data_IF_824612036414
#
_entry.id   IF_824612036414
#
_cell.length_a   1.000
_cell.length_b   1.000
_cell.length_c   1.000
_cell.angle_alpha   90.00
_cell.angle_beta   90.00
_cell.angle_gamma   90.00
#
_symmetry.space_group_name_H-M   'P 1'
#
loop_
_entity.id
_entity.type
_entity.pdbx_description
1 polymer ?
#
# COMPACT_ATOMS: atom_id res chain seq x y z
N UNK A 1 27.64 -1.94 42.70
CA UNK A 1 28.23 -3.15 42.74
C UNK A 1 27.25 -3.74 40.71
N UNK A 2 27.84 -3.58 40.17
CA UNK A 2 27.20 -4.00 38.36
C UNK A 2 27.15 -5.11 38.24
N UNK A 3 25.83 -5.58 38.54
CA UNK A 3 25.24 -6.56 38.16
C UNK A 3 23.98 -5.92 37.02
N UNK A 4 23.62 -7.07 36.41
CA UNK A 4 22.47 -6.66 35.43
C UNK A 4 21.47 -8.00 35.08
N UNK A 5 20.14 -8.15 35.77
CA UNK A 5 19.15 -9.24 35.31
C UNK A 5 18.11 -9.05 34.13
N UNK A 6 18.45 -10.19 33.41
CA UNK A 6 17.43 -10.39 32.17
C UNK A 6 16.65 -11.78 32.32
N UNK A 7 15.17 -11.52 32.03
CA UNK A 7 14.26 -12.48 31.48
C UNK A 7 14.96 -13.40 30.49
N UNK A 8 15.35 -14.50 30.34
CA UNK A 8 15.45 -15.47 29.64
C UNK A 8 14.82 -17.00 29.37
N UNK A 9 14.40 -17.58 28.30
CA UNK A 9 13.69 -18.94 27.77
C UNK A 9 15.16 -19.81 28.30
N UNK A 10 15.39 -20.71 28.85
CA UNK A 10 16.11 -21.94 28.98
C UNK A 10 15.65 -23.24 29.28
N UNK A 11 15.59 -24.04 28.63
CA UNK A 11 15.08 -25.64 28.31
C UNK A 11 13.75 -25.28 28.68
N UNK A 12 13.15 -24.21 27.57
CA UNK A 12 11.18 -24.18 28.12
C UNK A 12 11.27 -23.50 29.00
N UNK A 13 11.89 -23.19 29.97
CA UNK A 13 11.34 -22.73 31.45
C UNK A 13 11.82 -21.12 31.25
N UNK A 14 10.96 -20.49 32.01
CA UNK A 14 11.20 -18.59 32.13
C UNK A 14 11.97 -18.42 33.59
N UNK A 15 13.41 -18.38 33.34
CA UNK A 15 14.16 -17.91 33.94
C UNK A 15 15.04 -16.68 34.31
N UNK A 16 15.46 -16.38 35.06
CA UNK A 16 16.18 -14.87 35.71
C UNK A 16 17.93 -15.27 35.31
N UNK A 17 18.77 -14.77 34.13
CA UNK A 17 20.01 -14.46 34.40
C UNK A 17 20.21 -13.30 34.52
N UNK A 18 21.58 -13.40 35.67
CA UNK A 18 22.05 -12.79 36.17
C UNK A 18 23.59 -12.80 35.55
N UNK A 19 23.66 -11.12 35.06
CA UNK A 19 25.19 -10.33 34.67
C UNK A 19 26.00 -9.83 35.69
N UNK A 20 27.06 -10.70 35.51
CA UNK A 20 28.14 -9.95 36.50
C UNK A 20 29.65 -9.84 36.53
N UNK A 21 30.57 -9.56 36.45
CA UNK A 21 31.86 -9.26 36.45
C UNK A 21 32.44 -10.85 37.64
N UNK A 22 32.91 -11.32 37.51
CA UNK A 22 33.85 -12.42 38.15
C UNK A 22 33.46 -12.27 39.54
N UNK A 23 32.81 -11.85 40.65
CA UNK A 23 32.64 -11.61 41.59
C UNK A 23 31.81 -12.90 42.66
N UNK A 24 33.01 -13.41 43.13
CA UNK A 24 33.21 -14.65 44.53
C UNK A 24 31.86 -14.49 45.69
N UNK A 25 31.39 -13.11 45.43
CA UNK A 25 30.18 -12.92 46.85
C UNK A 25 29.12 -12.67 46.37
N UNK A 26 29.36 -12.40 44.81
CA UNK A 26 27.82 -12.28 44.14
C UNK A 26 27.28 -13.54 43.97
N UNK A 27 28.93 -14.48 43.31
CA UNK A 27 28.38 -16.15 43.09
C UNK A 27 27.64 -16.99 44.18
N UNK A 28 28.61 -16.85 45.79
CA UNK A 28 28.23 -16.94 47.07
C UNK A 28 26.67 -16.89 47.44
N UNK A 29 26.23 -15.62 47.08
CA UNK A 29 24.87 -15.07 47.51
C UNK A 29 23.78 -15.66 46.13
N UNK A 30 24.42 -15.88 44.89
CA UNK A 30 23.32 -16.75 44.30
C UNK A 30 23.07 -18.14 44.55
N UNK A 31 23.98 -18.38 44.88
CA UNK A 31 24.18 -20.13 45.07
C UNK A 31 23.09 -20.43 46.48
N UNK A 32 22.85 -19.78 47.14
CA UNK A 32 21.70 -19.49 48.73
C UNK A 32 20.53 -19.64 47.76
N UNK A 33 20.07 -18.97 46.49
CA UNK A 33 18.81 -18.66 45.91
C UNK A 33 18.26 -20.26 45.64
N UNK A 34 17.19 -20.66 45.87
CA UNK A 34 16.61 -21.77 45.16
C UNK A 34 16.79 -21.97 43.61
N UNK A 35 17.14 -22.89 43.48
CA UNK A 35 17.21 -23.55 41.86
C UNK A 35 18.54 -22.62 40.88
N UNK A 36 19.43 -22.16 41.56
CA UNK A 36 20.17 -21.52 40.92
C UNK A 36 20.93 -22.25 40.06
N UNK A 37 21.37 -22.23 39.20
CA UNK A 37 22.49 -22.71 38.25
C UNK A 37 22.82 -22.67 36.86
N UNK A 38 24.37 -22.30 37.10
CA UNK A 38 25.31 -22.55 35.94
C UNK A 38 25.24 -22.62 34.35
N UNK A 39 24.40 -21.35 33.54
CA UNK A 39 24.74 -22.06 32.50
C UNK A 39 25.85 -22.05 31.60
N UNK A 40 26.41 -22.71 30.95
CA UNK A 40 27.42 -23.33 30.28
C UNK A 40 27.17 -22.30 28.94
N UNK A 41 26.76 -22.74 28.35
CA UNK A 41 26.47 -22.40 26.97
C UNK A 41 25.70 -20.96 26.87
N UNK A 42 25.41 -20.05 28.09
CA UNK A 42 25.22 -18.70 27.79
C UNK A 42 26.47 -18.13 29.02
N UNK A 43 27.26 -18.21 29.26
CA UNK A 43 28.59 -18.01 30.66
C UNK A 43 27.43 -17.81 31.83
N UNK A 44 26.72 -17.63 32.31
CA UNK A 44 25.53 -16.84 33.59
C UNK A 44 24.87 -17.56 34.44
N UNK A 45 24.58 -16.92 35.77
CA UNK A 45 24.04 -17.38 36.44
C UNK A 45 22.47 -17.57 36.16
N UNK A 46 21.28 -18.57 36.33
CA UNK A 46 20.43 -18.23 36.58
C UNK A 46 19.24 -19.03 37.54
N UNK A 47 18.38 -17.82 37.70
CA UNK A 47 17.52 -18.62 38.87
C UNK A 47 15.97 -18.67 37.83
N UNK A 48 15.37 -19.53 39.08
CA UNK A 48 13.93 -19.59 38.34
C UNK A 48 13.04 -17.91 38.15
N UNK A 49 11.96 -17.96 37.39
CA UNK A 49 11.22 -16.83 37.25
C UNK A 49 10.13 -16.70 38.22
N UNK A 50 10.22 -16.97 39.55
CA UNK A 50 9.39 -17.12 40.49
C UNK A 50 9.02 -15.57 41.13
N UNK A 51 7.44 -15.50 41.16
CA UNK A 51 7.40 -14.11 41.77
C UNK A 51 8.44 -13.34 42.79
N UNK A 52 8.56 -14.12 43.67
CA UNK A 52 10.29 -13.53 44.65
C UNK A 52 11.17 -13.25 44.36
N UNK A 53 11.35 -14.07 43.06
CA UNK A 53 12.99 -13.38 42.43
C UNK A 53 12.56 -12.48 41.68
N UNK A 54 11.36 -12.42 40.71
CA UNK A 54 11.23 -11.00 40.15
C UNK A 54 11.31 -9.63 40.78
N UNK A 55 10.20 -9.97 42.21
CA UNK A 55 10.75 -8.90 43.18
C UNK A 55 12.11 -8.36 43.23
N UNK A 56 12.93 -9.29 43.83
CA UNK A 56 14.35 -9.27 44.26
C UNK A 56 15.54 -9.00 43.57
N UNK A 57 15.19 -9.27 42.01
CA UNK A 57 15.47 -8.68 41.18
C UNK A 57 15.47 -7.46 40.31
N UNK A 58 14.31 -6.81 41.00
CA UNK A 58 13.65 -5.76 40.08
C UNK A 58 13.74 -5.63 39.16
N UNK A 59 13.02 -6.92 38.39
CA UNK A 59 12.82 -6.58 36.80
C UNK A 59 11.53 -6.71 36.69
N UNK A 60 11.45 -5.20 35.92
CA UNK A 60 9.87 -4.77 35.43
C UNK A 60 9.70 -5.91 34.39
N UNK A 61 8.40 -6.45 34.54
CA UNK A 61 8.10 -7.34 33.70
C UNK A 61 7.79 -6.75 32.66
N UNK A 62 8.15 -7.27 31.10
CA UNK A 62 7.44 -6.15 30.05
C UNK A 62 5.99 -6.56 30.07
N UNK A 63 5.41 -5.13 29.44
CA UNK A 63 4.70 -5.08 29.53
C UNK A 63 3.55 -5.87 28.98
N UNK A 64 2.17 -7.02 29.84
CA UNK A 64 1.10 -7.66 29.15
C UNK A 64 0.73 -7.05 27.91
N UNK A 65 0.08 -5.80 28.03
CA UNK A 65 -0.11 -5.14 27.49
C UNK A 65 0.12 -5.55 25.56
N UNK A 66 1.65 -5.72 25.12
CA UNK A 66 1.94 -6.65 23.87
C UNK A 66 1.40 -7.91 23.19
N UNK A 67 0.84 -8.69 24.04
CA UNK A 67 0.50 -9.78 23.42
C UNK A 67 -1.19 -9.71 23.32
N UNK A 68 -1.76 -8.92 24.40
CA UNK A 68 -3.34 -8.19 24.09
C UNK A 68 -3.32 -7.75 23.07
N UNK A 69 -2.69 -6.75 22.28
CA UNK A 69 -2.86 -5.52 21.00
C UNK A 69 -2.59 -6.39 19.97
N UNK A 70 -1.51 -7.24 19.92
CA UNK A 70 -1.57 -8.54 19.19
C UNK A 70 -2.74 -9.36 18.75
N UNK A 71 -3.19 -9.62 19.95
CA UNK A 71 -4.70 -10.58 20.11
C UNK A 71 -5.71 -9.61 19.33
N UNK A 72 -5.63 -8.58 19.44
CA UNK A 72 -6.66 -7.14 19.09
C UNK A 72 -6.65 -6.91 17.85
N UNK A 73 -5.13 -6.66 17.04
CA UNK A 73 -4.93 -6.72 15.52
C UNK A 73 -5.13 -7.68 14.80
N UNK A 74 -5.11 -9.14 15.35
CA UNK A 74 -5.79 -10.40 14.43
C UNK A 74 -7.23 -10.81 14.62
N UNK A 75 -7.66 -10.30 15.83
CA UNK A 75 -9.08 -9.91 15.38
C UNK A 75 -9.88 -9.35 14.65
N UNK A 76 -9.26 -7.84 14.20
CA UNK A 76 -9.15 -6.81 13.47
C UNK A 76 -8.77 -7.79 12.04
N UNK A 77 -7.85 -8.39 11.63
CA UNK A 77 -7.62 -8.57 10.41
C UNK A 77 -8.75 -9.76 10.22
N UNK A 78 -8.70 -10.68 10.93
CA UNK A 78 -10.29 -11.69 10.74
C UNK A 78 -11.29 -11.06 10.33
N UNK A 79 -11.70 -9.92 10.90
CA UNK A 79 -12.87 -9.33 10.71
C UNK A 79 -12.69 -8.43 9.83
N UNK A 80 -11.83 -7.66 8.88
CA UNK A 80 -11.90 -6.96 7.29
C UNK A 80 -11.61 -8.54 6.32
N UNK A 81 -11.32 -9.38 6.48
CA UNK A 81 -11.38 -10.69 5.91
C UNK A 81 -12.51 -10.80 5.63
N UNK A 82 -13.40 -11.15 6.95
CA UNK A 82 -15.11 -11.35 6.76
C UNK A 82 -16.10 -11.02 6.29
N UNK A 83 -15.06 -9.26 6.36
CA UNK A 83 -16.22 -8.52 5.08
C UNK A 83 -15.64 -8.36 3.93
N UNK A 84 -14.86 -9.50 3.58
CA UNK A 84 -14.19 -9.47 2.48
C UNK A 84 -13.30 -8.02 1.56
N UNK A 85 -12.76 -7.12 2.56
CA UNK A 85 -11.68 -6.63 1.84
C UNK A 85 -10.45 -6.89 0.99
N UNK A 86 -10.04 -6.28 0.20
CA UNK A 86 -9.01 -6.59 -0.68
C UNK A 86 -7.76 -6.99 0.84
N UNK A 87 -6.85 -7.60 -0.26
CA UNK A 87 -5.34 -7.90 0.74
C UNK A 87 -4.55 -6.97 1.45
N UNK A 88 -4.68 -6.19 -0.10
CA UNK A 88 -3.58 -4.93 0.18
C UNK A 88 -4.65 -3.89 1.46
N UNK A 89 -6.19 -3.73 1.37
CA UNK A 89 -6.58 -2.59 2.69
C UNK A 89 -6.39 -3.10 3.40
N UNK A 90 -6.82 -4.89 3.66
CA UNK A 90 -6.35 -5.76 4.86
C UNK A 90 -5.05 -4.82 5.62
N UNK A 91 -3.94 -5.60 4.21
CA UNK A 91 -2.14 -4.74 4.95
C UNK A 91 -2.29 -3.45 5.56
N UNK A 92 -2.31 -2.58 4.73
CA UNK A 92 -2.67 -1.48 4.89
C UNK A 92 -3.20 -0.83 6.07
N UNK A 93 -4.51 -1.16 6.51
CA UNK A 93 -5.03 -0.94 7.60
C UNK A 93 -4.22 -1.74 9.01
N UNK A 94 -4.12 -2.53 9.07
CA UNK A 94 -2.89 -3.52 10.01
C UNK A 94 -1.97 -3.11 10.12
N UNK A 95 -0.69 -2.35 9.46
CA UNK A 95 0.73 -1.86 9.12
C UNK A 95 0.00 -0.48 10.08
N UNK A 96 -1.07 0.64 10.03
CA UNK A 96 -1.23 1.53 10.29
C UNK A 96 -1.75 1.29 11.69
N UNK A 97 -2.81 0.27 12.11
CA UNK A 97 -2.46 0.18 13.78
C UNK A 97 -1.30 -0.65 14.15
N UNK A 98 -0.62 -0.97 13.89
CA UNK A 98 0.87 -1.67 14.65
C UNK A 98 1.51 -0.38 14.57
N UNK A 99 1.60 0.82 13.71
CA UNK A 99 2.22 1.81 14.16
C UNK A 99 1.74 2.59 14.96
N UNK A 100 0.84 2.93 15.36
CA UNK A 100 -0.19 3.26 16.07
C UNK A 100 -0.37 2.94 17.82
N UNK A 101 -0.48 1.44 17.79
CA UNK A 101 -0.31 0.66 19.28
C UNK A 101 0.95 0.60 19.51
N UNK A 102 1.79 0.97 18.52
CA UNK A 102 4.07 0.58 18.97
C UNK A 102 3.74 1.97 19.48
N UNK A 103 3.20 3.21 19.62
CA UNK A 103 3.18 4.36 19.77
C UNK A 103 2.90 4.47 20.87
N UNK A 104 1.67 3.68 21.38
CA UNK A 104 0.88 3.60 22.97
C UNK A 104 1.19 2.38 23.54
N UNK A 105 2.67 1.47 23.53
CA UNK A 105 3.01 0.50 24.69
C UNK A 105 2.60 0.90 25.71
N UNK A 106 2.25 1.84 26.16
CA UNK A 106 1.84 1.72 28.22
C UNK A 106 1.03 1.99 28.45
N UNK A 107 -0.27 2.41 27.35
CA UNK A 107 -1.41 2.82 27.58
C UNK A 107 -2.29 1.72 26.87
N UNK A 108 -3.28 1.17 27.80
CA UNK A 108 -3.96 0.08 27.38
C UNK A 108 -5.29 0.80 26.74
N UNK A 109 -5.50 -0.55 25.30
CA UNK A 109 -6.74 0.10 24.09
C UNK A 109 -7.81 0.34 24.45
N UNK A 110 -8.67 -0.46 26.04
CA UNK A 110 -9.40 1.10 26.66
C UNK A 110 -9.67 2.56 27.05
N UNK A 111 -8.25 2.90 27.26
CA UNK A 111 -8.22 4.42 27.86
C UNK A 111 -7.50 5.25 27.13
N UNK A 112 -7.21 4.73 25.52
CA UNK A 112 -7.07 5.46 24.27
C UNK A 112 -8.43 6.39 23.81
N UNK A 113 -8.24 7.42 24.42
CA UNK A 113 -9.44 8.71 23.87
C UNK A 113 -8.96 9.81 22.51
N UNK A 114 -9.80 10.04 22.06
CA UNK A 114 -9.87 11.12 20.85
C UNK A 114 -8.58 12.11 20.85
N UNK A 115 -7.95 12.63 21.91
CA UNK A 115 -6.82 13.10 22.00
C UNK A 115 -5.76 12.38 22.25
N UNK A 116 -5.71 11.26 22.53
CA UNK A 116 -4.42 10.66 21.91
C UNK A 116 -4.16 10.22 20.61
N UNK A 117 -4.98 10.47 19.67
CA UNK A 117 -5.26 10.41 18.36
C UNK A 117 -4.85 11.45 17.87
N UNK A 118 -4.81 12.73 18.38
CA UNK A 118 -4.31 13.86 17.99
C UNK A 118 -3.21 13.77 18.08
N UNK A 119 -2.53 13.44 19.26
CA UNK A 119 -1.19 13.34 19.87
C UNK A 119 -0.74 12.86 19.16
N UNK A 120 -0.82 11.62 18.81
CA UNK A 120 -0.27 10.62 17.74
C UNK A 120 -0.26 11.19 16.40
N UNK A 121 -1.17 12.13 15.54
CA UNK A 121 -1.52 12.39 14.64
C UNK A 121 -0.07 13.66 14.58
N UNK A 122 0.01 14.59 15.66
CA UNK A 122 0.71 15.68 15.51
C UNK A 122 2.16 15.01 15.71
N UNK A 123 2.43 14.12 17.12
CA UNK A 123 4.06 13.50 17.36
C UNK A 123 4.93 12.54 16.29
N UNK A 124 3.62 11.86 15.77
CA UNK A 124 3.95 10.53 15.08
C UNK A 124 3.95 11.15 13.62
N UNK A 125 2.59 11.60 13.29
CA UNK A 125 2.09 11.99 11.51
C UNK A 125 3.23 12.88 10.90
N UNK A 126 3.05 14.20 11.47
CA UNK A 126 3.56 15.59 11.74
C UNK A 126 5.11 15.50 11.73
N UNK A 127 5.23 14.99 12.69
CA UNK A 127 7.26 14.85 13.12
C UNK A 127 7.88 14.54 12.07
N UNK A 128 7.51 13.30 11.76
CA UNK A 128 8.24 12.36 10.63
C UNK A 128 7.48 12.79 9.52
N UNK A 129 7.12 13.87 8.66
CA UNK A 129 6.90 14.40 7.36
C UNK A 129 5.94 13.35 7.02
N UNK A 130 4.83 12.38 7.26
CA UNK A 130 4.29 11.32 6.45
C UNK A 130 3.72 12.28 5.48
N UNK A 131 2.76 11.35 4.56
CA UNK A 131 2.11 12.49 3.78
C UNK A 131 0.80 12.49 4.27
N UNK A 132 -0.41 13.42 3.53
CA UNK A 132 -1.70 13.26 4.10
C UNK A 132 -2.64 12.46 3.48
N UNK A 133 -2.12 11.58 2.38
CA UNK A 133 -2.52 10.08 1.96
C UNK A 133 -2.96 8.95 2.89
N UNK A 134 -1.31 8.91 3.83
CA UNK A 134 -0.79 8.30 4.85
C UNK A 134 -1.97 8.88 6.11
N UNK A 135 -1.66 9.52 6.51
CA UNK A 135 -2.53 9.95 7.68
C UNK A 135 -3.99 9.46 7.22
N UNK A 136 -4.23 10.05 6.45
CA UNK A 136 -6.36 9.67 5.84
C UNK A 136 -6.31 8.29 5.67
N UNK A 137 -5.21 7.14 5.63
CA UNK A 137 -5.21 5.70 5.93
C UNK A 137 -5.40 5.71 7.11
N UNK A 138 -4.27 5.69 7.90
CA UNK A 138 -4.24 5.91 9.48
C UNK A 138 -5.35 6.20 10.26
N UNK A 139 -5.84 7.12 9.98
CA UNK A 139 -7.15 7.71 10.76
C UNK A 139 -8.64 6.98 10.68
N UNK A 140 -8.88 6.67 9.28
CA UNK A 140 -9.77 5.79 9.15
C UNK A 140 -9.44 4.12 9.36
N UNK A 141 -8.13 3.59 9.49
CA UNK A 141 -8.06 2.34 10.13
C UNK A 141 -8.35 2.09 11.60
N UNK A 142 -7.19 3.31 12.24
CA UNK A 142 -8.26 4.09 13.71
C UNK A 142 -8.97 3.83 14.26
N UNK A 143 -10.33 4.77 13.26
CA UNK A 143 -11.67 4.91 13.09
C UNK A 143 -12.02 3.38 13.17
N UNK A 144 -11.92 2.64 12.30
CA UNK A 144 -12.97 1.29 11.60
C UNK A 144 -12.45 0.03 13.00
N UNK A 145 -11.23 0.20 13.55
CA UNK A 145 -10.77 -0.85 14.63
C UNK A 145 -11.36 -0.47 15.73
N UNK A 146 -11.28 0.86 16.12
CA UNK A 146 -12.06 1.33 17.51
C UNK A 146 -13.77 1.18 17.44
N UNK A 147 -14.26 1.21 16.10
CA UNK A 147 -15.80 0.98 16.02
C UNK A 147 -16.27 0.03 15.82
N UNK A 148 -15.48 -1.21 15.63
CA UNK A 148 -15.51 -2.82 15.34
C UNK A 148 -15.15 -3.38 16.40
N UNK A 149 -13.65 -3.15 16.89
CA UNK A 149 -13.51 -4.03 18.12
C UNK A 149 -13.83 -3.19 19.62
N UNK A 150 -13.99 -2.24 19.49
CA UNK A 150 -13.92 -1.93 20.47
C UNK A 150 -15.60 -1.28 20.74
N UNK A 151 -16.00 -1.40 19.82
CA UNK A 151 -17.90 -0.58 19.96
C UNK A 151 -18.13 0.84 19.94
N UNK A 152 -16.44 1.45 20.10
CA UNK A 152 -16.44 3.19 20.50
C UNK A 152 -16.29 3.74 19.55
N UNK A 153 -17.32 4.81 19.68
CA UNK A 153 -17.00 5.66 18.25
C UNK A 153 -16.10 6.87 18.42
N UNK A 154 -15.18 6.78 18.12
CA UNK A 154 -14.02 8.18 17.78
C UNK A 154 -14.89 8.98 16.91
N UNK A 155 -14.88 10.72 17.49
CA UNK A 155 -15.16 11.62 17.00
C UNK A 155 -13.87 12.03 15.67
N UNK A 156 -13.84 12.26 15.11
CA UNK A 156 -12.66 12.17 13.88
C UNK A 156 -12.99 13.88 13.47
N UNK A 157 -13.60 14.28 13.40
CA UNK A 157 -14.17 15.83 12.53
C UNK A 157 -13.08 16.89 14.10
N UNK A 158 -12.92 16.26 15.13
CA UNK A 158 -12.19 16.90 16.41
C UNK A 158 -10.47 16.79 15.78
N UNK A 159 -9.94 15.80 14.42
CA UNK A 159 -8.65 15.28 14.26
C UNK A 159 -8.48 16.54 13.27
N UNK A 160 -8.05 17.29 13.55
CA UNK A 160 -7.35 18.27 12.15
C UNK A 160 -6.83 17.48 11.46
N UNK A 161 -7.31 17.25 9.95
CA UNK A 161 -7.34 16.71 9.13
C UNK A 161 -6.75 17.91 8.18
N UNK A 162 -5.54 17.72 7.46
CA UNK A 162 -5.03 18.66 6.52
C UNK A 162 -5.82 18.93 5.42
N UNK A 163 -6.10 19.87 4.71
CA UNK A 163 -7.38 20.10 3.90
C UNK A 163 -6.73 19.25 2.20
N UNK A 164 -7.38 19.08 1.79
CA UNK A 164 -6.75 17.51 0.74
C UNK A 164 -6.26 18.56 -0.07
N UNK A 165 -5.30 18.44 -0.90
CA UNK A 165 -5.13 19.48 -1.82
C UNK A 165 -5.22 18.75 -3.38
N UNK A 166 -5.77 19.85 -3.90
CA UNK A 166 -6.98 19.42 -5.71
C UNK A 166 -5.61 19.87 -5.91
N UNK A 167 -4.40 18.69 -6.33
CA UNK A 167 -3.81 18.38 -7.58
C UNK A 167 -4.32 18.15 -8.91
N UNK A 168 -4.05 18.58 -10.28
CA UNK A 168 -4.37 18.87 -11.32
C UNK A 168 -4.00 17.12 -11.94
N UNK A 169 -4.46 16.70 -12.44
CA UNK A 169 -4.16 15.50 -13.24
C UNK A 169 -2.29 15.82 -14.37
N UNK A 170 -1.86 14.75 -13.53
CA UNK A 170 -0.41 15.33 -14.44
C UNK A 170 -0.83 14.10 -15.79
N UNK A 171 -0.23 15.12 -16.89
CA UNK A 171 -0.67 14.35 -18.27
C UNK A 171 0.93 14.52 -19.13
N UNK A 172 0.79 14.07 -20.09
CA UNK A 172 1.79 13.55 -21.60
C UNK A 172 1.15 14.26 -22.34
N UNK A 173 2.34 15.27 -22.95
CA UNK A 173 2.08 14.86 -24.19
C UNK A 173 1.83 13.94 -25.47
N UNK A 174 0.98 13.91 -26.75
CA UNK A 174 0.92 13.00 -27.50
C UNK A 174 2.14 12.31 -27.95
N UNK A 175 3.30 13.29 -27.99
CA UNK A 175 4.89 12.49 -28.62
C UNK A 175 5.69 12.12 -27.37
N UNK A 176 5.80 12.69 -25.93
CA UNK A 176 6.06 11.66 -24.74
C UNK A 176 5.37 10.72 -24.52
N UNK A 177 4.17 10.51 -24.76
CA UNK A 177 3.50 9.02 -24.91
C UNK A 177 4.29 8.04 -26.05
N UNK A 178 3.88 8.79 -27.23
CA UNK A 178 5.08 8.24 -28.60
C UNK A 178 6.31 7.16 -28.06
N UNK A 179 6.80 8.49 -27.35
CA UNK A 179 8.35 7.69 -27.58
C UNK A 179 8.73 6.78 -26.30
N UNK A 180 7.31 7.12 -25.23
CA UNK A 180 7.91 6.35 -24.00
C UNK A 180 6.98 4.40 -24.90
N UNK A 181 6.02 4.27 -25.68
CA UNK A 181 5.49 3.44 -26.12
C UNK A 181 6.34 2.73 -27.19
N UNK A 182 7.72 3.21 -27.76
CA UNK A 182 7.98 2.80 -28.70
C UNK A 182 9.83 2.88 -27.98
N UNK A 183 9.70 2.73 -26.93
CA UNK A 183 11.04 2.34 -26.12
C UNK A 183 11.53 0.98 -25.75
N UNK A 184 10.62 0.60 -26.06
CA UNK A 184 10.82 -1.22 -25.80
C UNK A 184 10.32 -2.15 -27.09
N UNK A 185 11.73 -2.78 -26.97
CA UNK A 185 12.04 -3.81 -28.23
C UNK A 185 11.18 -4.94 -28.01
N UNK A 186 11.14 -4.92 -26.69
CA UNK A 186 10.21 -6.10 -25.71
C UNK A 186 8.67 -6.13 -26.37
N UNK A 187 8.20 -7.17 -27.10
CA UNK A 187 6.90 -7.06 -27.45
C UNK A 187 5.78 -7.14 -26.27
N UNK A 188 6.09 -7.83 -25.34
CA UNK A 188 5.25 -7.81 -24.35
C UNK A 188 5.27 -6.70 -23.79
N UNK A 189 6.10 -6.05 -23.05
CA UNK A 189 6.15 -4.62 -22.54
C UNK A 189 5.60 -3.63 -23.18
N UNK A 190 5.71 -3.32 -24.60
CA UNK A 190 5.40 -2.51 -25.82
C UNK A 190 4.12 -3.21 -25.68
N UNK A 191 2.97 -3.98 -25.43
CA UNK A 191 2.05 -4.31 -25.99
C UNK A 191 1.01 -4.12 -24.59
N UNK A 192 2.06 -4.57 -23.24
CA UNK A 192 1.28 -3.64 -21.95
C UNK A 192 1.19 -2.11 -21.99
N UNK A 193 2.38 -1.80 -21.99
CA UNK A 193 2.19 0.01 -22.06
C UNK A 193 1.48 0.78 -23.39
N UNK A 194 1.36 -0.28 -24.37
CA UNK A 194 0.28 0.31 -25.31
C UNK A 194 -1.33 0.11 -24.98
N UNK A 195 -1.88 -0.57 -24.32
CA UNK A 195 -2.65 -1.24 -23.49
C UNK A 195 -2.94 -0.27 -22.64
N UNK A 196 -2.75 0.22 -21.80
CA UNK A 196 -2.75 0.94 -21.03
C UNK A 196 -3.16 2.60 -20.91
N UNK A 197 -2.58 2.92 -22.22
CA UNK A 197 -2.58 4.23 -22.79
C UNK A 197 -3.74 4.24 -23.92
N UNK A 198 -4.29 2.81 -24.91
CA UNK A 198 -5.05 2.76 -26.00
C UNK A 198 -6.45 2.80 -25.08
N UNK A 199 -6.61 1.88 -24.26
CA UNK A 199 -7.38 1.51 -23.51
C UNK A 199 -8.34 2.30 -22.34
N UNK A 200 -7.25 3.20 -21.83
CA UNK A 200 -7.48 3.38 -20.84
C UNK A 200 -7.18 2.38 -19.21
N UNK A 201 -6.65 1.48 -19.03
CA UNK A 201 -6.69 0.72 -18.17
C UNK A 201 -5.83 0.85 -17.08
N UNK A 202 -6.77 0.37 -15.83
CA UNK A 202 -6.11 -0.09 -14.63
C UNK A 202 -4.51 -0.74 -14.80
N UNK A 203 -3.47 -0.78 -13.49
CA UNK A 203 -2.58 -2.04 -14.10
C UNK A 203 -3.44 -2.88 -13.31
N UNK A 204 -4.18 -2.98 -11.96
CA UNK A 204 -4.61 -4.15 -12.02
C UNK A 204 -5.68 -4.77 -13.25
N UNK A 205 -6.26 -4.25 -13.63
CA UNK A 205 -7.08 -4.69 -15.04
C UNK A 205 -6.24 -4.90 -16.05
N UNK A 206 -5.21 -4.84 -16.38
CA UNK A 206 -3.97 -5.11 -17.05
C UNK A 206 -3.73 -6.85 -17.14
N UNK A 207 -3.29 -6.58 -15.46
CA UNK A 207 -2.72 -7.87 -15.04
C UNK A 207 -3.83 -9.08 -14.91
N UNK A 208 -5.27 -8.67 -14.44
CA UNK A 208 -5.78 -9.36 -14.60
C UNK A 208 -6.49 -9.91 -16.12
N UNK A 209 -5.90 -9.23 -16.90
CA UNK A 209 -6.99 -9.71 -18.55
C UNK A 209 -6.89 -11.60 -18.87
N UNK A 210 -7.18 -12.00 -19.68
CA UNK A 210 -7.56 -13.19 -19.91
C UNK A 210 -7.57 -13.12 -21.60
N UNK A 211 -7.22 -13.99 -22.58
CA UNK A 211 -7.49 -13.91 -23.50
C UNK A 211 -8.61 -13.89 -24.30
N UNK A 212 -9.88 -14.68 -23.63
CA UNK A 212 -11.02 -14.58 -23.94
C UNK A 212 -11.56 -13.39 -23.59
N UNK A 213 -11.15 -12.49 -22.77
CA UNK A 213 -11.73 -11.33 -22.84
C UNK A 213 -11.71 -10.05 -24.28
N UNK A 214 -10.58 -10.20 -25.20
CA UNK A 214 -10.64 -9.71 -26.18
C UNK A 214 -11.65 -10.58 -27.31
N UNK A 215 -12.53 -9.76 -27.62
CA UNK A 215 -13.55 -9.78 -28.70
C UNK A 215 -13.13 -9.40 -29.98
N UNK A 216 -12.21 -10.22 -31.00
CA UNK A 216 -11.46 -9.50 -31.84
C UNK A 216 -12.60 -9.43 -33.12
N UNK A 217 -14.04 -9.44 -33.28
CA UNK A 217 -15.11 -9.72 -34.18
C UNK A 217 -15.51 -8.32 -34.38
N UNK A 218 -15.76 -8.08 -32.83
CA UNK A 218 -16.56 -6.71 -32.34
C UNK A 218 -15.29 -5.52 -31.85
N UNK A 219 -14.08 -5.63 -31.43
CA UNK A 219 -13.03 -4.88 -31.59
C UNK A 219 -13.15 -3.93 -30.34
N UNK A 220 -13.90 -5.18 -29.17
CA UNK A 220 -14.30 -4.44 -27.42
C UNK A 220 -12.85 -5.71 -26.68
N UNK A 221 -12.18 -4.96 -25.33
CA UNK A 221 -12.14 -5.75 -24.61
C UNK A 221 -12.95 -6.00 -23.17
N UNK A 222 -13.81 -6.74 -23.23
CA UNK A 222 -14.38 -7.32 -21.84
C UNK A 222 -13.67 -7.00 -20.41
N UNK A 223 -13.57 -6.14 -19.47
CA UNK A 223 -12.73 -6.21 -18.48
C UNK A 223 -14.07 -6.49 -17.38
N UNK A 224 -13.46 -7.81 -16.85
CA UNK A 224 -14.29 -8.32 -15.63
C UNK A 224 -13.75 -8.10 -14.35
N UNK A 225 -14.94 -7.70 -13.37
CA UNK A 225 -14.39 -7.19 -11.81
C UNK A 225 -12.94 -6.39 -11.81
N UNK A 226 -13.83 -5.04 -12.22
CA UNK A 226 -12.44 -3.68 -12.30
C UNK A 226 -12.98 -3.14 -10.78
N UNK A 227 -12.33 -2.34 -10.54
CA UNK A 227 -12.67 -1.75 -9.18
C UNK A 227 -14.10 -1.44 -8.80
N UNK A 228 -14.24 -2.18 -7.66
CA UNK A 228 -15.92 -2.32 -7.16
C UNK A 228 -16.61 -3.11 -7.87
N UNK A 229 -16.00 -4.15 -8.36
CA UNK A 229 -16.44 -5.46 -8.92
C UNK A 229 -17.85 -5.11 -9.99
N UNK A 230 -17.37 -3.93 -10.62
CA UNK A 230 -18.32 -3.90 -12.23
C UNK A 230 -17.33 -4.14 -13.33
N UNK A 231 -18.09 -4.75 -14.06
CA UNK A 231 -17.86 -4.77 -15.75
C UNK A 231 -18.14 -4.22 -16.57
N UNK A 232 -16.63 -3.31 -17.46
CA UNK A 232 -16.73 -2.75 -18.43
C UNK A 232 -16.21 -3.07 -19.85
N UNK A 233 -16.97 -2.37 -20.46
CA UNK A 233 -16.22 -2.61 -22.36
C UNK A 233 -16.11 -1.49 -22.52
N UNK A 234 -14.19 -1.72 -23.37
CA UNK A 234 -13.05 -0.90 -23.96
C UNK A 234 -13.17 -0.86 -25.56
N UNK A 235 -13.66 0.14 -26.38
CA UNK A 235 -13.17 0.09 -27.39
C UNK A 235 -11.48 -0.31 -27.99
N UNK A 236 -11.38 -1.51 -28.67
CA UNK A 236 -9.74 -1.79 -28.76
C UNK A 236 -9.35 -1.68 -30.62
N UNK A 237 -8.31 -0.44 -30.79
CA UNK A 237 -8.12 -0.16 -31.75
C UNK A 237 -7.59 -1.32 -32.96
N UNK A 238 -7.84 -1.63 -34.31
CA UNK A 238 -7.44 -1.92 -35.55
C UNK A 238 -6.06 -2.14 -35.18
N UNK A 239 -5.09 -1.43 -34.81
CA UNK A 239 -3.71 -1.05 -34.43
C UNK A 239 -2.97 -2.21 -33.29
N UNK A 240 -3.76 -1.63 -32.20
CA UNK A 240 -3.70 -2.84 -30.98
C UNK A 240 -4.12 -4.13 -30.99
N UNK A 241 -5.23 -4.23 -31.97
CA UNK A 241 -5.64 -5.86 -32.19
C UNK A 241 -4.50 -6.34 -32.76
N UNK A 242 -3.65 -6.05 -33.87
CA UNK A 242 -2.66 -6.56 -34.51
C UNK A 242 -1.83 -6.77 -34.01
N UNK A 243 -1.35 -5.95 -32.88
CA UNK A 243 0.13 -5.56 -32.03
C UNK A 243 -0.42 -7.29 -30.91
N UNK A 244 -1.73 -7.06 -30.34
CA UNK A 244 -2.21 -8.27 -29.91
C UNK A 244 -1.68 -9.98 -30.62
N UNK A 245 -2.37 -9.69 -32.03
CA UNK A 245 -1.93 -10.62 -32.33
C UNK A 245 -0.50 -11.09 -32.47
N UNK A 246 0.38 -10.16 -32.99
CA UNK A 246 1.95 -10.84 -33.07
C UNK A 246 1.65 -10.99 -31.41
N UNK A 247 1.96 -10.40 -30.56
CA UNK A 247 1.83 -10.90 -29.02
C UNK A 247 1.63 -12.66 -28.73
N UNK A 248 0.53 -13.13 -29.05
CA UNK A 248 -0.38 -13.89 -29.11
C UNK A 248 0.22 -14.97 -29.86
N UNK A 249 0.87 -15.08 -31.03
CA UNK A 249 1.37 -16.03 -32.06
C UNK A 249 3.31 -16.09 -30.89
N UNK A 250 3.69 -14.74 -30.51
CA UNK A 250 5.50 -15.21 -30.22
C UNK A 250 4.85 -16.03 -28.66
N UNK A 251 3.54 -14.90 -27.69
CA UNK A 251 4.04 -15.62 -26.35
C UNK A 251 3.01 -16.74 -25.97
N UNK A 252 2.38 -16.81 -26.88
CA UNK A 252 0.90 -18.16 -26.72
C UNK A 252 0.51 -18.26 -25.12
N UNK A 253 0.13 -17.09 -24.91
CA UNK A 253 -0.19 -17.37 -23.16
C UNK A 253 -1.34 -18.18 -22.93
N UNK A 254 -1.62 -19.10 -21.86
CA UNK A 254 -2.46 -20.21 -21.45
C UNK A 254 -3.64 -19.67 -20.14
N UNK A 255 -3.45 -18.60 -19.02
CA UNK A 255 -4.33 -18.72 -18.46
C UNK A 255 -4.61 -17.08 -18.17
N UNK A 256 -3.21 -15.65 -18.52
CA UNK A 256 -3.81 -14.87 -18.21
C UNK A 256 -2.79 -14.23 -19.58
N UNK A 257 -3.64 -12.86 -20.38
CA UNK A 257 -2.81 -12.80 -21.28
C UNK A 257 -1.30 -11.79 -21.18
N UNK A 258 -1.07 -11.45 -19.83
CA UNK A 258 0.10 -11.00 -19.97
C UNK A 258 0.43 -11.92 -18.48
N UNK A 259 1.29 -12.79 -18.96
CA UNK A 259 1.80 -14.44 -18.22
C UNK A 259 3.52 -13.38 -17.60
N UNK A 260 3.19 -13.96 -16.27
CA UNK A 260 4.95 -13.79 -15.52
C UNK A 260 5.76 -14.50 -15.55
N UNK A 261 6.86 -14.99 -14.90
CA UNK A 261 7.98 -15.53 -15.13
C UNK A 261 8.12 -17.05 -15.34
N UNK A 262 6.61 -17.28 -14.48
CA UNK A 262 5.95 -18.71 -14.45
C UNK A 262 5.03 -18.71 -15.06
N UNK A 263 4.58 -19.84 -16.09
CA UNK A 263 3.33 -20.00 -16.99
C UNK A 263 1.97 -20.21 -16.30
N UNK A 264 1.09 -19.29 -16.44
CA UNK A 264 -0.10 -19.26 -15.98
C UNK A 264 -0.42 -18.34 -14.89
N UNK A 265 0.72 -18.23 -14.08
CA UNK A 265 0.82 -16.54 -12.95
C UNK A 265 0.64 -15.41 -14.31
N UNK A 266 -0.17 -14.35 -13.10
CA UNK A 266 -0.32 -13.10 -14.03
C UNK A 266 1.14 -12.14 -13.74
N UNK A 267 1.46 -11.20 -14.67
CA UNK A 267 2.62 -10.12 -14.60
C UNK A 267 2.22 -9.83 -12.89
N UNK A 268 3.49 -9.30 -12.49
CA UNK A 268 3.68 -8.94 -11.27
C UNK A 268 3.42 -7.04 -11.61
N UNK A 269 2.82 -6.02 -10.80
CA UNK A 269 2.18 -5.02 -10.70
C UNK A 269 3.88 -4.13 -10.45
N UNK A 270 4.87 -4.75 -9.73
CA UNK A 270 6.42 -4.08 -9.73
C UNK A 270 7.00 -4.14 -11.00
N UNK A 271 6.96 -5.57 -11.62
CA UNK A 271 7.70 -5.59 -12.49
C UNK A 271 7.14 -4.70 -13.74
N UNK A 272 6.35 -4.16 -13.84
CA UNK A 272 5.03 -3.45 -15.22
C UNK A 272 5.48 -2.31 -14.56
N UNK A 273 5.75 -1.97 -13.41
CA UNK A 273 6.32 -0.19 -12.69
C UNK A 273 7.69 -0.52 -13.41
N UNK A 274 8.48 -0.93 -13.33
CA UNK A 274 9.83 -0.89 -13.86
C UNK A 274 9.86 -0.86 -14.90
N UNK A 275 9.36 -1.69 -16.06
CA UNK A 275 9.02 -1.26 -17.30
C UNK A 275 9.29 0.22 -18.21
N UNK A 276 8.05 0.74 -17.08
CA UNK A 276 7.37 2.20 -17.33
C UNK A 276 8.95 3.00 -17.08
N UNK A 277 9.57 2.87 -15.42
CA UNK A 277 10.57 3.40 -15.49
C UNK A 277 12.00 2.96 -15.86
N UNK A 278 12.24 1.47 -16.69
CA UNK A 278 13.03 1.57 -18.19
C UNK A 278 12.85 2.44 -18.78
N UNK A 279 11.52 2.67 -20.08
CA UNK A 279 11.10 3.38 -21.07
C UNK A 279 11.84 4.71 -20.72
N UNK A 280 11.34 5.40 -19.50
CA UNK A 280 11.57 6.90 -19.18
C UNK A 280 13.41 6.88 -19.44
N UNK A 281 13.67 6.30 -18.54
CA UNK A 281 15.04 6.31 -18.73
C UNK A 281 15.91 6.40 -20.01
N UNK A 282 15.36 5.42 -20.82
CA UNK A 282 15.87 5.25 -22.56
C UNK A 282 14.91 6.42 -23.54
N UNK A 283 14.28 6.60 -23.26
CA UNK A 283 13.70 8.36 -23.49
C UNK A 283 14.33 9.75 -23.08
N UNK A 284 14.84 9.38 -21.89
CA UNK A 284 15.24 10.88 -21.40
C UNK A 284 14.17 11.59 -21.01
N UNK A 285 13.03 10.86 -20.24
CA UNK A 285 12.39 11.95 -19.65
C UNK A 285 12.47 11.58 -18.33
N UNK A 286 12.76 12.95 -17.43
CA UNK A 286 12.81 13.28 -16.02
C UNK A 286 11.34 12.86 -15.45
N UNK A 287 10.88 13.56 -15.86
CA UNK A 287 9.42 13.62 -14.97
C UNK A 287 9.00 11.90 -14.29
N UNK A 288 8.31 12.25 -12.93
CA UNK A 288 8.46 11.34 -12.06
C UNK A 288 6.89 10.34 -12.86
N UNK A 289 7.05 9.89 -13.72
CA UNK A 289 6.03 9.29 -14.46
C UNK A 289 5.32 7.91 -14.10
N UNK A 290 4.02 7.74 -14.52
CA UNK A 290 3.42 7.04 -13.47
C UNK A 290 2.52 6.05 -14.01
N UNK A 291 2.33 4.33 -14.22
CA UNK A 291 1.33 4.32 -15.09
C UNK A 291 -0.12 4.81 -15.11
N UNK A 292 -0.35 5.15 -14.08
CA UNK A 292 -1.69 6.20 -13.71
C UNK A 292 -1.54 7.53 -14.77
N UNK A 293 -0.02 8.50 -14.79
CA UNK A 293 -0.54 9.32 -15.78
C UNK A 293 -0.59 8.75 -17.80
N UNK A 294 -0.49 7.61 -17.97
CA UNK A 294 -0.72 6.95 -18.83
C UNK A 294 -1.99 7.14 -19.59
N UNK A 295 -2.83 6.42 -18.06
CA UNK A 295 -4.53 6.91 -17.94
C UNK A 295 -4.46 7.90 -17.98
N UNK A 296 -4.67 8.96 -17.49
CA UNK A 296 -5.02 10.04 -17.33
C UNK A 296 -4.43 10.99 -18.87
N UNK A 297 -3.57 11.04 -19.32
CA UNK A 297 -3.32 11.27 -21.31
C UNK A 297 -4.75 10.57 -21.95
N UNK A 298 -4.78 9.60 -21.54
CA UNK A 298 -5.48 8.96 -22.89
C UNK A 298 -7.25 9.40 -22.34
N UNK A 299 -7.23 9.56 -20.95
CA UNK A 299 -8.49 10.38 -21.10
C UNK A 299 -8.57 11.85 -21.36
N UNK A 300 -7.64 12.72 -21.23
CA UNK A 300 -7.45 13.93 -21.19
C UNK A 300 -7.14 14.10 -23.38
N UNK A 301 -6.46 13.39 -23.66
CA UNK A 301 -6.57 13.26 -25.01
C UNK A 301 -7.98 12.89 -25.64
N UNK A 302 -8.56 12.22 -25.09
CA UNK A 302 -10.02 11.89 -25.87
C UNK A 302 -10.94 12.90 -25.38
N UNK A 303 -11.00 13.72 -24.22
CA UNK A 303 -11.67 15.15 -24.04
C UNK A 303 -11.15 15.98 -25.40
N UNK A 304 -9.81 16.38 -25.37
CA UNK A 304 -9.21 17.37 -26.68
C UNK A 304 -10.00 16.94 -28.04
N UNK A 305 -9.52 15.40 -28.16
CA UNK A 305 -10.29 14.81 -29.55
C UNK A 305 -11.97 15.46 -29.78
N UNK A 306 -12.48 15.73 -28.77
CA UNK A 306 -14.13 15.96 -28.57
C UNK A 306 -15.00 14.56 -27.89
N UNK A 307 -14.19 14.04 -28.10
CA UNK A 307 -15.18 13.07 -26.91
C UNK A 307 -15.89 13.35 -25.33
N UNK A 308 -17.19 13.31 -25.72
CA UNK A 308 -18.02 13.19 -24.45
C UNK A 308 -17.79 13.13 -23.21
N UNK A 309 -17.50 13.99 -21.95
CA UNK A 309 -16.95 13.33 -20.74
C UNK A 309 -17.96 11.74 -19.87
N UNK A 310 -19.62 11.60 -20.79
CA UNK A 310 -20.23 10.73 -20.26
C UNK A 310 -19.37 9.63 -20.48
N UNK A 311 -19.20 9.33 -21.64
CA UNK A 311 -18.24 8.15 -22.92
C UNK A 311 -16.90 8.52 -21.98
N UNK A 312 -16.24 8.74 -21.76
CA UNK A 312 -15.10 8.57 -20.81
C UNK A 312 -14.87 8.74 -19.65
N UNK A 313 -16.01 8.91 -18.69
CA UNK A 313 -16.53 8.15 -17.53
C UNK A 313 -16.67 6.49 -17.64
N UNK A 314 -17.65 6.26 -18.71
CA UNK A 314 -17.76 5.06 -18.70
C UNK A 314 -16.46 3.96 -19.21
N UNK A 315 -15.87 4.39 -20.26
CA UNK A 315 -14.60 3.62 -20.78
C UNK A 315 -13.43 3.88 -19.55
N UNK A 316 -13.60 4.51 -18.90
CA UNK A 316 -12.61 4.50 -17.36
C UNK A 316 -13.53 4.13 -16.59
N UNK A 317 -14.30 3.77 -16.01
CA UNK A 317 -15.15 2.64 -14.76
C UNK A 317 -15.06 3.67 -13.66
N UNK A 318 -15.32 5.32 -14.19
CA UNK A 318 -15.52 5.88 -13.24
C UNK A 318 -16.69 5.87 -12.52
N UNK A 319 -17.29 5.80 -11.37
CA UNK A 319 -18.21 6.11 -10.39
C UNK A 319 -19.06 6.96 -10.40
N UNK A 320 -18.23 8.63 -9.95
CA UNK A 320 -18.95 9.59 -10.07
C UNK A 320 -18.41 10.74 -11.15
N UNK A 321 -19.22 11.78 -11.92
CA UNK A 321 -18.52 12.25 -13.08
C UNK A 321 -17.36 13.02 -12.18
N UNK A 322 -17.50 13.13 -11.09
CA UNK A 322 -16.26 14.53 -10.42
C UNK A 322 -15.24 13.65 -10.58
N UNK A 323 -14.63 12.37 -10.83
CA UNK A 323 -13.46 11.92 -10.99
C UNK A 323 -12.84 11.94 -12.79
N UNK A 324 -13.92 12.39 -12.97
CA UNK A 324 -13.74 12.41 -14.71
C UNK A 324 -13.58 13.79 -15.10
N UNK A 325 -14.49 15.00 -14.15
CA UNK A 325 -14.74 15.88 -14.33
C UNK A 325 -13.15 16.69 -14.12
N UNK A 326 -12.36 16.26 -13.31
CA UNK A 326 -10.81 16.65 -13.55
C UNK A 326 -9.89 16.59 -14.69
N UNK A 327 -10.13 16.05 -15.35
CA UNK A 327 -9.65 15.98 -17.25
C UNK A 327 -10.20 17.19 -17.73
N UNK A 328 -10.82 17.85 -17.49
CA UNK A 328 -11.28 19.14 -17.93
C UNK A 328 -11.13 20.43 -18.05
N UNK A 329 -9.99 20.29 -16.33
CA UNK A 329 -9.12 21.93 -15.84
C UNK A 329 -7.47 21.49 -16.50
N UNK A 330 -7.32 20.50 -17.34
CA UNK A 330 -6.27 19.80 -17.58
C UNK A 330 -6.32 20.29 -19.17
N UNK A 331 -7.38 20.15 -19.74
CA UNK A 331 -7.38 19.82 -21.36
C UNK A 331 -7.44 21.79 -22.04
N UNK A 332 -6.24 21.70 -23.16
CA UNK A 332 -5.60 22.62 -23.59
C UNK A 332 -6.25 23.43 -24.71
N UNK A 333 -7.22 22.56 -25.12
CA UNK A 333 -8.57 22.95 -26.33
C UNK A 333 -9.18 24.16 -25.95
N UNK A 334 -9.81 24.44 -24.57
CA UNK A 334 -10.63 25.39 -24.18
C UNK A 334 -9.61 26.39 -23.50
N UNK A 335 -8.57 25.95 -23.20
CA UNK A 335 -7.45 27.55 -22.48
C UNK A 335 -7.12 28.25 -23.55
N UNK A 336 -7.13 27.40 -24.70
CA UNK A 336 -6.29 28.50 -26.08
C UNK A 336 -7.18 28.77 -26.82
N UNK A 337 -8.24 28.42 -27.06
CA UNK A 337 -9.70 29.62 -27.02
C UNK A 337 -9.72 30.94 -26.00
N UNK A 338 -9.10 30.72 -25.41
CA UNK A 338 -9.54 31.86 -24.35
C UNK A 338 -8.18 33.18 -24.92
N UNK A 339 -8.53 33.83 -26.01
CA UNK A 339 -7.74 34.90 -25.89
C UNK A 339 -7.15 35.72 -24.87
N UNK A 340 -5.82 36.34 -24.58
CA UNK A 340 -5.53 36.85 -23.88
C UNK A 340 -6.28 38.39 -24.08
N UNK A 341 -6.76 39.01 -23.66
CA UNK A 341 -6.54 40.55 -23.50
C UNK A 341 -5.25 41.16 -23.65
N UNK A 342 -4.19 40.88 -23.51
CA UNK A 342 -2.44 41.22 -24.22
C UNK A 342 -2.67 40.93 -25.38
N UNK A 343 -3.28 40.22 -26.27
CA UNK A 343 -3.05 39.82 -27.79
C UNK A 343 -4.09 40.98 -28.39
N UNK A 344 -4.60 42.03 -27.88
CA UNK A 344 -5.20 42.67 -28.18
C UNK A 344 -4.96 44.48 -27.79
N UNK A 345 -3.73 44.02 -27.30
CA UNK A 345 -3.10 45.78 -27.47
C UNK A 345 -1.87 45.58 -28.04
#
# INVERSE_FOLDING_TARGET
>A
MNWNAKLIIHKNEQRIAVFFDKDIDLISRLKKLDDARWSASKKVWHVPASEHNIRRFNIIPKPTHSLYNVEQIEKFRYWLSSKRYSESTVKTYIEALKSFLLFYTEKPIAEITNEDIIVFNNEHIIKNKFSVSYQNQIVNAIKLFFSTIQSRQIEIDAIHRPKREKSLPNVLSKEEVKQILDAHSNLKHKTMLCLIYSCGLRCGELLAMRPHHIDSKRNIILLKNAKGKKDRIVPLSPKILTLLREYFIVHKPSIYLFEGYEKGQPYKARSLQQVLKLALIKVQISKPVTLHWLRHSYATHLLESGTDLHYIQELLGHSSSKTTEIYTHVSTKNIQQIKSPFDDL
#
